data_IF_949850255190
#
_entry.id   IF_949850255190
#
_cell.length_a   1.000
_cell.length_b   1.000
_cell.length_c   1.000
_cell.angle_alpha   90.00
_cell.angle_beta   90.00
_cell.angle_gamma   90.00
#
_symmetry.space_group_name_H-M   'P 1'
#
loop_
_entity.id
_entity.type
_entity.pdbx_description
1 polymer ?
#
# COMPACT_ATOMS: atom_id res chain seq x y z
N UNK A 1 -66.94 -63.04 -21.27
CA UNK A 1 -66.07 -61.45 -21.38
C UNK A 1 -64.84 -61.62 -22.03
N UNK A 2 -64.24 -62.27 -23.21
CA UNK A 2 -63.61 -61.43 -23.95
C UNK A 2 -62.42 -60.80 -23.50
N UNK A 3 -61.14 -60.39 -24.29
CA UNK A 3 -60.69 -61.31 -25.32
C UNK A 3 -58.90 -60.84 -25.00
N UNK A 4 -57.91 -61.60 -25.80
CA UNK A 4 -56.79 -61.31 -25.43
C UNK A 4 -56.25 -59.52 -26.14
N UNK A 5 -54.84 -59.88 -25.78
CA UNK A 5 -53.92 -58.41 -26.23
C UNK A 5 -52.75 -58.17 -25.90
N UNK A 6 -52.46 -58.31 -26.99
CA UNK A 6 -50.70 -58.26 -27.58
C UNK A 6 -49.65 -56.66 -26.79
N UNK A 7 -48.51 -56.47 -27.03
CA UNK A 7 -47.59 -55.44 -27.17
C UNK A 7 -47.90 -54.19 -26.87
N UNK A 8 -47.07 -53.15 -26.66
CA UNK A 8 -45.66 -53.60 -27.27
C UNK A 8 -45.09 -52.13 -26.25
N UNK A 9 -43.44 -52.30 -26.16
CA UNK A 9 -42.37 -51.18 -25.98
C UNK A 9 -42.04 -49.72 -25.74
N UNK A 10 -41.04 -49.20 -25.03
CA UNK A 10 -40.46 -48.14 -25.10
C UNK A 10 -41.01 -46.79 -24.26
N UNK A 11 -40.72 -45.70 -23.53
CA UNK A 11 -39.05 -45.73 -23.02
C UNK A 11 -38.86 -44.26 -22.59
N UNK A 12 -37.53 -44.32 -21.32
CA UNK A 12 -37.19 -43.42 -21.17
C UNK A 12 -37.19 -42.57 -19.85
N UNK A 13 -36.96 -42.20 -18.45
CA UNK A 13 -37.07 -41.43 -18.12
C UNK A 13 -35.77 -40.95 -16.83
N UNK A 14 -34.53 -40.42 -17.19
CA UNK A 14 -33.89 -39.70 -16.43
C UNK A 14 -33.18 -39.90 -14.87
N UNK A 15 -31.94 -40.32 -15.17
CA UNK A 15 -31.07 -40.59 -13.72
C UNK A 15 -30.39 -39.27 -13.42
N UNK A 16 -30.98 -38.50 -12.20
CA UNK A 16 -30.62 -37.26 -11.26
C UNK A 16 -29.32 -37.75 -10.90
N UNK A 17 -27.93 -37.33 -11.47
CA UNK A 17 -26.75 -37.23 -10.34
C UNK A 17 -27.07 -35.83 -9.28
N UNK A 18 -26.73 -36.29 -8.16
CA UNK A 18 -26.83 -34.95 -7.43
C UNK A 18 -25.21 -35.12 -6.76
N UNK A 19 -24.86 -34.21 -8.04
CA UNK A 19 -23.60 -33.77 -8.06
C UNK A 19 -23.53 -32.86 -6.69
N UNK A 20 -22.18 -33.60 -5.83
CA UNK A 20 -21.60 -32.82 -4.66
C UNK A 20 -20.77 -31.41 -4.84
N UNK A 21 -21.53 -30.20 -5.13
CA UNK A 21 -20.65 -29.13 -5.19
C UNK A 21 -19.67 -29.14 -3.36
N UNK A 22 -18.90 -29.61 -3.57
CA UNK A 22 -17.68 -28.91 -3.13
C UNK A 22 -17.38 -27.67 -3.39
N UNK A 23 -18.00 -26.52 -2.65
CA UNK A 23 -16.97 -25.39 -2.49
C UNK A 23 -15.68 -25.47 -2.21
N UNK A 24 -14.85 -25.79 -2.48
CA UNK A 24 -13.76 -25.00 -2.65
C UNK A 24 -13.40 -23.54 -2.14
N UNK A 25 -13.53 -23.63 -0.55
CA UNK A 25 -12.72 -21.93 -0.30
C UNK A 25 -11.50 -21.89 -0.39
N UNK A 26 -11.47 -20.70 -1.09
CA UNK A 26 -10.08 -20.35 -1.92
C UNK A 26 -9.62 -19.67 -0.37
N UNK A 27 -8.78 -20.20 -0.19
CA UNK A 27 -7.67 -19.88 0.82
C UNK A 27 -6.88 -18.80 -0.12
N UNK A 28 -7.53 -17.37 -0.30
CA UNK A 28 -6.70 -16.49 -0.30
C UNK A 28 -6.00 -16.01 1.08
N UNK A 29 -4.95 -16.69 1.32
CA UNK A 29 -3.69 -16.69 2.17
C UNK A 29 -3.01 -15.25 2.00
N UNK A 30 -3.96 -14.04 2.07
CA UNK A 30 -3.70 -13.05 2.07
C UNK A 30 -1.86 -12.83 2.43
N UNK A 31 -1.60 -12.26 1.53
CA UNK A 31 0.02 -12.41 1.59
C UNK A 31 0.59 -11.79 2.81
N UNK A 32 1.30 -11.92 3.80
CA UNK A 32 1.30 -10.88 4.70
C UNK A 32 2.20 -9.52 3.60
N UNK A 33 1.36 -8.53 4.25
CA UNK A 33 1.95 -6.98 4.09
C UNK A 33 3.73 -7.48 3.70
N UNK A 34 4.27 -7.02 2.57
CA UNK A 34 5.83 -7.48 2.47
C UNK A 34 6.29 -6.61 3.48
N UNK A 35 7.27 -6.61 4.66
CA UNK A 35 7.63 -6.25 5.80
C UNK A 35 8.32 -4.56 5.08
N UNK A 36 7.80 -3.49 6.01
CA UNK A 36 8.49 -2.35 5.19
C UNK A 36 9.27 -2.37 5.43
N UNK A 37 10.31 -2.24 4.59
CA UNK A 37 12.09 -1.85 4.26
C UNK A 37 12.40 -0.92 5.68
N UNK A 38 13.52 -1.66 6.69
CA UNK A 38 13.89 -0.66 7.36
C UNK A 38 15.20 -1.05 7.58
N UNK A 39 15.97 0.10 7.74
CA UNK A 39 17.12 -0.08 7.98
C UNK A 39 18.02 0.76 8.99
N UNK A 40 18.68 0.56 10.22
CA UNK A 40 19.57 1.31 10.87
C UNK A 40 20.89 1.95 10.81
N UNK A 41 21.46 2.79 10.56
CA UNK A 41 22.81 2.87 9.95
C UNK A 41 23.63 3.70 11.05
N UNK A 42 24.52 3.08 11.79
CA UNK A 42 25.41 3.44 12.75
C UNK A 42 27.14 4.25 12.49
N UNK A 43 27.17 5.26 13.37
CA UNK A 43 28.71 5.68 12.83
C UNK A 43 29.54 5.21 13.13
N UNK A 44 29.81 4.53 14.25
CA UNK A 44 31.11 3.48 14.45
C UNK A 44 30.33 1.88 14.37
N UNK A 45 31.56 0.96 13.94
CA UNK A 45 31.24 -0.36 13.90
C UNK A 45 30.95 -1.19 15.14
N UNK A 46 29.91 -2.37 14.75
CA UNK A 46 29.91 -2.97 15.95
C UNK A 46 28.36 -2.28 16.49
N UNK A 47 27.58 -1.58 15.59
CA UNK A 47 26.37 -1.44 15.86
C UNK A 47 26.13 0.12 16.71
N UNK A 48 27.33 1.07 17.46
CA UNK A 48 27.71 1.89 17.87
C UNK A 48 27.21 3.09 17.28
N UNK A 49 27.54 4.17 18.58
CA UNK A 49 27.64 5.25 18.68
C UNK A 49 25.84 6.17 17.78
N UNK A 50 26.59 7.56 17.42
CA UNK A 50 24.83 8.23 16.54
C UNK A 50 24.50 6.97 14.99
N UNK A 51 23.08 7.21 15.63
CA UNK A 51 22.46 6.16 14.69
C UNK A 51 21.22 7.30 14.27
N UNK A 52 21.02 6.32 12.48
CA UNK A 52 19.52 6.81 11.86
C UNK A 52 18.90 5.74 11.55
N UNK A 53 17.91 5.89 11.81
CA UNK A 53 16.76 4.93 10.82
C UNK A 53 16.18 5.14 9.53
N UNK A 54 16.11 4.51 8.26
CA UNK A 54 16.01 4.56 7.31
C UNK A 54 14.79 3.64 7.15
N UNK A 55 13.72 4.01 6.42
CA UNK A 55 12.15 3.24 6.49
C UNK A 55 11.78 3.25 5.12
N UNK A 56 12.37 4.75 4.49
CA UNK A 56 12.08 4.94 3.10
C UNK A 56 13.15 5.62 2.13
N UNK A 57 12.94 6.05 0.87
CA UNK A 57 14.20 6.67 0.18
C UNK A 57 14.40 7.99 0.19
N UNK A 58 15.86 8.11 1.18
CA UNK A 58 16.25 8.92 1.60
C UNK A 58 17.62 9.77 0.47
N UNK A 59 16.82 10.29 -0.65
CA UNK A 59 17.85 10.81 -1.80
C UNK A 59 18.77 12.49 -0.95
N UNK A 60 18.76 12.40 0.34
CA UNK A 60 19.90 13.64 1.11
C UNK A 60 19.64 13.12 2.60
N UNK A 61 20.73 12.15 3.30
CA UNK A 61 20.72 11.90 4.28
C UNK A 61 21.21 13.31 5.72
N UNK A 62 21.86 14.30 5.00
CA UNK A 62 22.57 15.20 5.72
C UNK A 62 23.55 14.83 6.70
N UNK A 63 24.48 13.88 6.55
CA UNK A 63 25.17 12.78 7.66
C UNK A 63 26.25 13.17 7.62
N UNK A 64 26.74 14.16 8.87
CA UNK A 64 27.71 15.08 9.24
C UNK A 64 29.83 14.14 9.26
N UNK A 65 29.23 12.76 9.43
CA UNK A 65 30.13 11.53 9.64
C UNK A 65 30.03 10.57 8.70
N UNK A 66 30.85 9.53 9.06
CA UNK A 66 31.07 8.00 7.79
C UNK A 66 30.13 6.66 8.86
N UNK A 67 29.25 6.31 8.05
CA UNK A 67 28.80 4.82 8.66
C UNK A 67 29.81 3.56 8.52
N UNK A 68 29.94 3.38 9.96
CA UNK A 68 30.83 2.57 10.40
C UNK A 68 30.08 0.81 10.28
N UNK A 69 28.78 0.83 10.58
CA UNK A 69 27.85 -0.51 10.77
C UNK A 69 26.56 0.04 10.56
N UNK A 70 25.56 -1.14 9.33
CA UNK A 70 24.14 -1.29 9.69
C UNK A 70 23.60 -2.67 10.17
N UNK A 71 22.23 -2.41 10.40
CA UNK A 71 21.48 -3.45 10.74
C UNK A 71 20.36 -3.38 9.66
N UNK A 72 20.16 -4.27 9.15
CA UNK A 72 18.97 -4.34 7.90
C UNK A 72 17.94 -5.09 9.00
N UNK A 73 16.97 -4.43 9.30
CA UNK A 73 15.35 -5.17 9.43
C UNK A 73 14.69 -5.55 8.68
N UNK A 74 14.95 -5.43 7.66
CA UNK A 74 13.79 -5.39 6.28
C UNK A 74 14.39 -4.88 4.79
N UNK A 75 13.82 -5.95 3.87
CA UNK A 75 14.28 -5.36 2.64
C UNK A 75 16.17 -5.13 2.34
N UNK A 76 16.09 -5.05 0.61
CA UNK A 76 17.35 -4.77 0.69
C UNK A 76 17.75 -3.22 0.20
N UNK A 77 19.08 -2.90 0.73
CA UNK A 77 19.04 -1.66 0.50
C UNK A 77 20.52 -1.04 -0.18
N UNK A 78 20.14 -0.05 -1.06
CA UNK A 78 21.38 0.56 -1.46
C UNK A 78 21.58 1.87 -1.14
N UNK A 79 23.32 1.85 -0.57
CA UNK A 79 23.54 3.06 0.39
C UNK A 79 24.29 3.79 -0.84
N UNK A 80 24.56 5.17 -1.28
CA UNK A 80 25.29 6.06 -2.13
C UNK A 80 26.61 6.87 -1.32
N UNK A 81 27.53 7.05 -2.20
CA UNK A 81 28.13 8.32 -1.41
C UNK A 81 28.01 9.84 -2.14
N UNK A 82 27.08 9.73 -2.90
CA UNK A 82 26.02 11.24 -3.02
C UNK A 82 24.90 11.19 -2.87
N UNK A 83 24.54 12.94 -2.82
CA UNK A 83 23.00 12.72 -2.67
C UNK A 83 22.25 12.34 -4.29
N UNK A 84 20.97 11.59 -4.08
CA UNK A 84 19.97 11.47 -5.04
C UNK A 84 20.33 10.02 -5.73
N UNK A 85 20.63 9.42 -5.04
CA UNK A 85 21.14 7.89 -5.22
C UNK A 85 22.50 7.83 -6.27
N UNK A 86 23.36 8.30 -6.01
CA UNK A 86 24.34 8.56 -7.64
C UNK A 86 25.83 8.36 -6.25
N UNK A 87 27.24 8.55 -7.45
CA UNK A 87 27.96 8.09 -7.19
C UNK A 87 28.77 6.46 -6.87
N UNK A 88 29.35 6.11 -6.09
CA UNK A 88 29.48 4.91 -6.04
C UNK A 88 28.32 4.40 -4.96
N UNK A 89 28.24 3.16 -5.15
CA UNK A 89 26.83 2.81 -4.33
C UNK A 89 26.78 1.26 -4.37
N UNK A 90 26.74 0.95 -2.77
CA UNK A 90 26.90 -0.25 -2.25
C UNK A 90 25.47 -1.05 -1.76
N UNK A 91 25.07 -2.09 -2.51
CA UNK A 91 23.61 -3.29 -1.78
C UNK A 91 23.92 -4.09 -0.99
N UNK A 92 23.34 -3.59 0.13
CA UNK A 92 23.50 -4.07 1.45
C UNK A 92 21.96 -4.86 1.83
N UNK A 93 21.82 -5.94 2.05
CA UNK A 93 20.65 -7.07 2.24
C UNK A 93 20.30 -7.78 3.64
N UNK A 94 21.35 -7.45 4.57
CA UNK A 94 22.25 -8.16 5.85
C UNK A 94 22.51 -7.19 6.44
N UNK A 95 22.87 -7.65 7.82
CA UNK A 95 23.32 -6.80 8.99
C UNK A 95 24.75 -6.53 8.74
N UNK A 96 25.40 -5.71 8.98
CA UNK A 96 27.06 -5.77 8.69
C UNK A 96 27.25 -4.86 9.92
N UNK A 97 28.20 -5.52 10.49
CA UNK A 97 29.05 -5.16 11.65
C UNK A 97 30.05 -3.83 11.49
N UNK A 98 30.32 -4.18 10.53
CA UNK A 98 31.73 -3.22 9.42
C UNK A 98 31.20 -3.35 7.73
N UNK A 99 30.77 -1.58 7.26
CA UNK A 99 30.28 -1.46 6.03
C UNK A 99 31.21 -1.57 5.56
N UNK A 100 32.63 -0.61 5.56
CA UNK A 100 34.13 -0.33 4.87
C UNK A 100 34.92 -1.43 5.20
N UNK A 101 35.77 -1.75 4.14
CA UNK A 101 36.86 -3.14 4.20
C UNK A 101 38.31 -2.68 4.87
N UNK A 102 38.35 -0.62 5.69
CA UNK A 102 38.82 -0.21 6.58
C UNK A 102 37.95 0.38 7.04
N UNK A 103 38.45 0.43 8.71
CA UNK A 103 38.09 0.89 9.78
C UNK A 103 37.74 2.38 10.21
N UNK A 104 37.37 2.80 8.51
CA UNK A 104 37.61 4.42 8.71
C UNK A 104 35.54 4.59 8.18
N UNK A 105 34.86 3.26 7.67
CA UNK A 105 33.42 3.32 7.15
C UNK A 105 33.15 4.13 5.83
N UNK A 106 31.99 4.27 5.38
CA UNK A 106 31.69 4.74 4.57
C UNK A 106 31.20 6.52 4.46
N UNK A 107 30.93 7.01 3.22
CA UNK A 107 30.79 8.29 3.20
C UNK A 107 29.05 7.86 2.57
N UNK A 108 28.06 7.99 3.23
CA UNK A 108 27.14 7.89 3.10
C UNK A 108 25.85 9.12 3.02
N UNK A 109 25.58 9.31 1.72
CA UNK A 109 24.50 10.39 1.45
C UNK A 109 23.25 10.46 1.21
N UNK A 110 22.87 9.14 0.48
CA UNK A 110 21.60 8.91 0.40
C UNK A 110 21.54 7.15 0.08
N UNK A 111 19.88 7.02 0.80
CA UNK A 111 19.63 5.37 0.83
C UNK A 111 18.47 5.52 0.31
N UNK A 112 18.23 3.94 -0.67
CA UNK A 112 17.20 3.45 -0.51
C UNK A 112 16.73 2.00 -0.55
N UNK A 113 15.56 1.98 0.03
CA UNK A 113 14.90 0.24 -0.77
C UNK A 113 15.54 -0.13 -1.63
N UNK A 114 15.46 -1.36 -2.56
CA UNK A 114 15.76 -1.78 -3.69
C UNK A 114 14.60 -2.71 -3.81
N UNK A 115 14.38 -2.53 -5.05
CA UNK A 115 12.54 -3.80 -5.08
C UNK A 115 11.62 -4.11 -4.39
N UNK A 116 12.04 -3.12 -3.44
CA UNK A 116 10.51 -2.28 -2.65
C UNK A 116 10.31 -1.13 -3.76
N UNK A 117 9.09 -1.33 -3.91
CA UNK A 117 7.96 0.04 -4.58
C UNK A 117 7.21 0.34 -3.22
N UNK A 118 7.61 1.62 -2.46
CA UNK A 118 6.24 1.79 -1.34
C UNK A 118 4.83 2.10 -2.22
N UNK A 119 3.97 1.09 -1.72
CA UNK A 119 2.82 1.17 -1.70
C UNK A 119 2.69 2.83 -2.14
N UNK A 120 1.83 3.09 -3.12
CA UNK A 120 2.51 4.75 -3.88
C UNK A 120 0.85 5.64 -2.70
N UNK A 121 1.73 6.00 -1.42
CA UNK A 121 0.50 6.53 -0.98
C UNK A 121 0.78 6.78 0.41
N UNK A 122 0.51 7.89 1.39
CA UNK A 122 0.17 8.10 2.80
C UNK A 122 -0.43 7.09 3.55
N UNK A 123 -0.17 6.26 4.60
CA UNK A 123 -1.03 5.31 5.39
C UNK A 123 -2.28 5.62 5.67
N UNK A 124 -3.54 5.29 5.73
CA UNK A 124 -4.43 5.83 6.08
C UNK A 124 -5.65 4.93 6.41
N UNK A 125 -6.06 4.80 8.15
CA UNK A 125 -7.02 4.26 8.24
C UNK A 125 -9.03 4.41 8.13
N UNK A 126 -9.36 5.21 7.04
CA UNK A 126 -10.56 5.26 6.75
C UNK A 126 -11.23 5.96 7.88
N UNK A 127 -10.85 6.94 9.36
CA UNK A 127 -11.75 7.46 9.97
C UNK A 127 -12.97 7.76 9.48
N UNK A 128 -14.13 7.36 10.04
CA UNK A 128 -15.54 7.47 9.81
C UNK A 128 -16.82 8.17 11.11
N UNK A 129 -17.51 9.05 10.77
CA UNK A 129 -18.83 9.48 11.33
C UNK A 129 -19.94 8.90 10.66
N UNK A 130 -21.12 8.34 11.25
CA UNK A 130 -21.85 8.01 10.08
C UNK A 130 -22.96 8.22 10.68
N UNK A 131 -23.95 9.90 10.07
CA UNK A 131 -25.09 9.59 10.10
C UNK A 131 -26.48 9.26 9.42
N UNK A 132 -27.18 9.31 9.59
CA UNK A 132 -28.71 8.81 8.46
C UNK A 132 -28.68 9.12 7.53
N UNK A 133 -28.58 10.11 7.17
CA UNK A 133 -28.29 11.05 5.49
C UNK A 133 -26.99 10.99 4.90
N UNK A 134 -25.87 10.63 5.72
CA UNK A 134 -24.33 11.16 5.35
C UNK A 134 -23.35 10.65 6.22
N UNK A 135 -21.97 10.92 6.09
CA UNK A 135 -21.20 9.98 6.58
C UNK A 135 -20.16 10.85 5.79
N UNK A 136 -19.55 11.18 7.30
CA UNK A 136 -18.42 12.11 6.95
C UNK A 136 -16.82 11.16 7.62
N UNK A 137 -15.88 11.48 6.43
CA UNK A 137 -14.48 11.00 6.44
C UNK A 137 -13.50 12.39 6.80
N UNK A 138 -12.91 12.70 7.90
CA UNK A 138 -11.85 13.04 8.40
C UNK A 138 -10.15 12.96 7.21
N UNK A 139 -10.23 11.95 6.59
CA UNK A 139 -8.73 11.08 6.49
C UNK A 139 -9.55 9.95 5.44
N UNK A 140 -9.71 10.10 4.83
CA UNK A 140 -10.68 9.15 3.84
C UNK A 140 -9.57 8.14 2.84
N UNK A 141 -9.57 6.97 3.74
CA UNK A 141 -8.43 5.96 2.98
C UNK A 141 -9.39 4.95 2.42
N UNK A 142 -8.57 3.96 0.95
CA UNK A 142 -8.96 3.06 0.60
C UNK A 142 -7.39 1.84 0.04
N UNK A 143 -7.74 0.58 0.39
CA UNK A 143 -6.70 -0.08 0.35
C UNK A 143 -5.68 -0.18 1.43
N UNK A 144 -6.17 0.88 2.54
CA UNK A 144 -4.94 1.41 3.75
C UNK A 144 -4.04 1.98 3.49
N UNK A 145 -4.39 3.10 2.13
CA UNK A 145 -3.40 4.49 1.80
C UNK A 145 -4.68 5.87 1.44
N UNK A 146 -4.44 6.80 1.81
CA UNK A 146 -5.03 8.18 1.89
C UNK A 146 -5.19 8.41 0.12
N UNK A 147 -6.08 8.81 0.27
CA UNK A 147 -7.05 9.01 -1.33
C UNK A 147 -6.23 10.18 -1.72
N UNK A 148 -5.49 10.59 -2.90
CA UNK A 148 -4.86 11.72 -3.26
C UNK A 148 -6.08 12.61 -4.00
N UNK A 149 -6.38 13.67 -3.09
CA UNK A 149 -6.86 14.79 -4.28
C UNK A 149 -6.83 14.83 -5.43
N UNK A 150 -5.66 14.55 -6.32
CA UNK A 150 -5.95 14.46 -8.00
C UNK A 150 -4.87 13.22 -8.23
N UNK A 151 -5.49 11.82 -8.65
CA UNK A 151 -4.02 11.07 -9.09
C UNK A 151 -4.07 10.94 -10.32
N UNK A 152 -4.12 11.95 -11.16
CA UNK A 152 -4.29 11.76 -12.63
C UNK A 152 -2.78 12.11 -12.80
N UNK A 153 -1.87 13.12 -11.89
CA UNK A 153 -0.76 14.04 -12.10
C UNK A 153 -1.11 15.47 -12.42
N UNK A 154 -0.64 16.96 -11.82
CA UNK A 154 -1.18 17.57 -12.63
C UNK A 154 -1.45 18.34 -10.80
N UNK A 155 -1.68 19.92 -10.76
CA UNK A 155 -2.02 20.58 -9.55
C UNK A 155 -2.95 20.04 -9.29
N UNK A 156 -3.47 20.17 -7.53
CA UNK A 156 -4.79 20.04 -6.80
C UNK A 156 -5.45 20.71 -6.54
N UNK A 157 -6.07 21.21 -8.00
CA UNK A 157 -7.08 21.85 -8.15
C UNK A 157 -8.57 21.14 -7.99
N UNK A 158 -9.68 21.92 -7.34
CA UNK A 158 -10.89 22.35 -6.54
C UNK A 158 -11.83 20.84 -7.75
N UNK A 159 -12.13 21.13 -8.77
CA UNK A 159 -12.54 20.32 -9.49
C UNK A 159 -11.79 18.51 -9.53
N UNK A 160 -10.86 18.79 -9.32
CA UNK A 160 -10.27 17.19 -9.40
C UNK A 160 -10.40 16.89 -8.19
N UNK A 161 -9.61 17.52 -6.67
CA UNK A 161 -10.65 17.13 -5.40
C UNK A 161 -11.97 16.20 -5.49
N UNK A 162 -13.07 17.37 -6.16
CA UNK A 162 -14.20 17.04 -6.03
C UNK A 162 -14.63 15.57 -6.61
N UNK A 163 -13.73 15.34 -7.88
CA UNK A 163 -14.09 14.06 -8.85
C UNK A 163 -13.27 13.11 -7.78
N UNK A 164 -12.40 13.42 -7.46
CA UNK A 164 -11.49 12.48 -6.61
C UNK A 164 -12.56 11.66 -5.39
N UNK A 165 -13.19 12.69 -4.29
CA UNK A 165 -14.34 12.36 -3.80
C UNK A 165 -15.19 12.24 -3.95
N UNK A 166 -16.09 12.59 -5.20
CA UNK A 166 -17.37 11.50 -6.12
C UNK A 166 -17.16 10.23 -5.93
N UNK A 167 -15.79 9.62 -6.25
CA UNK A 167 -15.02 8.50 -6.70
C UNK A 167 -15.11 7.79 -5.56
N UNK A 168 -14.42 8.46 -4.40
CA UNK A 168 -14.31 8.21 -2.95
C UNK A 168 -15.67 7.39 -2.42
N UNK A 169 -17.08 8.15 -2.69
CA UNK A 169 -17.95 8.23 -1.64
C UNK A 169 -18.96 7.60 -2.49
N UNK A 170 -18.89 6.98 -3.66
CA UNK A 170 -19.70 5.70 -4.84
C UNK A 170 -19.30 4.37 -4.45
N UNK A 171 -17.73 4.68 -4.06
CA UNK A 171 -17.41 3.13 -3.56
C UNK A 171 -17.33 2.96 -2.34
N UNK A 172 -17.83 3.80 -1.33
CA UNK A 172 -18.75 3.51 0.05
C UNK A 172 -19.87 3.87 -0.24
N UNK A 173 -20.67 3.69 -1.40
CA UNK A 173 -22.34 3.49 -1.38
C UNK A 173 -22.80 4.84 -1.13
N UNK A 174 -22.45 6.00 -1.26
CA UNK A 174 -22.95 7.04 -1.55
C UNK A 174 -22.75 7.55 -2.65
N UNK A 175 -24.02 8.41 -3.09
CA UNK A 175 -24.45 9.30 -4.32
C UNK A 175 -23.35 9.95 -4.91
N UNK A 176 -22.59 10.82 -4.14
CA UNK A 176 -21.64 11.81 -4.49
C UNK A 176 -20.97 12.20 -3.35
N UNK A 177 -19.86 12.95 -3.37
CA UNK A 177 -19.86 14.40 -2.17
C UNK A 177 -20.59 15.22 -2.26
N UNK A 178 -20.48 15.92 -0.67
CA UNK A 178 -21.15 17.24 -0.88
C UNK A 178 -20.58 18.35 -0.43
N UNK A 179 -19.38 17.94 0.13
CA UNK A 179 -17.61 18.66 0.68
C UNK A 179 -16.68 18.03 0.18
N UNK A 180 -15.98 18.38 0.04
CA UNK A 180 -14.47 17.84 0.76
C UNK A 180 -13.07 19.23 0.79
N UNK A 181 -12.17 18.77 1.38
CA UNK A 181 -11.03 19.40 1.44
C UNK A 181 -9.78 18.97 1.01
N UNK A 182 -8.70 19.63 1.17
CA UNK A 182 -7.51 19.03 0.58
C UNK A 182 -6.62 19.13 1.88
N UNK A 183 -5.46 18.42 2.02
CA UNK A 183 -4.55 18.16 2.56
C UNK A 183 -3.20 17.85 2.38
N UNK A 184 -2.29 18.90 2.34
CA UNK A 184 -0.78 18.38 2.09
C UNK A 184 0.19 17.68 2.81
N UNK A 185 0.37 16.34 2.30
CA UNK A 185 0.76 15.40 3.90
C UNK A 185 2.66 15.13 2.89
N UNK A 186 3.46 15.48 3.17
CA UNK A 186 4.96 15.20 2.49
C UNK A 186 5.16 15.62 0.95
N UNK A 187 4.50 16.65 0.72
CA UNK A 187 4.28 16.97 -0.55
C UNK A 187 3.04 16.86 -1.17
N UNK A 188 2.76 15.97 -1.00
CA UNK A 188 1.68 15.12 -1.94
C UNK A 188 0.33 15.69 -1.06
N UNK A 189 -1.06 16.01 -2.23
CA UNK A 189 -2.41 16.62 -1.95
C UNK A 189 -3.09 15.36 -1.85
N UNK A 190 -4.04 15.61 -0.53
CA UNK A 190 -4.65 14.30 -0.32
C UNK A 190 -6.16 14.73 0.38
N UNK A 191 -7.15 14.28 -0.57
CA UNK A 191 -8.37 14.51 0.08
C UNK A 191 -8.39 14.33 1.71
N UNK A 192 -9.31 14.96 2.27
CA UNK A 192 -9.44 15.68 4.07
C UNK A 192 -11.12 15.77 3.66
N UNK A 193 -11.53 15.79 5.27
CA UNK A 193 -12.82 16.06 5.50
C UNK A 193 -13.79 16.39 4.51
N UNK A 194 -14.14 15.07 4.13
CA UNK A 194 -14.89 14.48 2.76
C UNK A 194 -16.74 14.75 3.44
N UNK A 195 -17.13 14.65 2.91
CA UNK A 195 -18.73 14.81 3.77
C UNK A 195 -19.27 13.91 2.10
N UNK A 196 -19.77 12.24 2.28
CA UNK A 196 -20.53 11.53 1.59
C UNK A 196 -22.15 11.56 1.64
N UNK A 197 -22.92 11.91 0.66
CA UNK A 197 -24.52 12.15 0.53
C UNK A 197 -25.19 11.05 -0.51
N UNK A 198 -26.56 11.25 0.06
CA UNK A 198 -27.39 11.23 -1.07
C UNK A 198 -27.90 11.99 -1.44
N UNK A 199 -27.78 13.29 -0.55
CA UNK A 199 -28.82 14.59 -1.18
C UNK A 199 -27.56 15.22 -1.77
N UNK A 200 -27.79 15.61 -3.15
CA UNK A 200 -26.65 16.45 -3.59
C UNK A 200 -27.15 18.19 -3.47
N UNK A 201 -26.80 18.99 -2.64
CA UNK A 201 -27.22 20.37 -2.74
C UNK A 201 -26.53 20.89 -4.05
#
# INVERSE_FOLDING_TARGET
MIMHGKGWVLAAGVAALAGVTAVAAQDDKMLPPEPRPEAIIYRDPGYQGPAVNVSEAQPNLGLAWRVGSIRVRAGRWQLCERINFRGNCRTIDSDRPILATASRGMVVQSMRPLGWTPPSGEPGNNPSLRGMAAQFYSAPARGGYRVLACPGGGSATANCAERSANDFCTAMGWRRSARQAMETVRGRVYLADVLCSNTGY
#
